data_IF_388473043649
#
_entry.id   IF_388473043649
#
_cell.length_a   1.000
_cell.length_b   1.000
_cell.length_c   1.000
_cell.angle_alpha   90.00
_cell.angle_beta   90.00
_cell.angle_gamma   90.00
#
_symmetry.space_group_name_H-M   'P 1'
#
loop_
_entity.id
_entity.type
_entity.pdbx_description
1 polymer ?
#
# COMPACT_ATOMS: atom_id res chain seq x y z
N UNK A 1 -16.81 4.43 -12.42
CA UNK A 1 -16.17 5.01 -11.27
C UNK A 1 -14.86 4.77 -11.80
N UNK A 2 -13.80 6.09 -12.20
CA UNK A 2 -12.50 5.80 -12.59
C UNK A 2 -11.77 5.09 -11.77
N UNK A 3 -10.91 3.82 -11.59
CA UNK A 3 -10.13 2.92 -10.99
C UNK A 3 -8.43 3.71 -10.60
N UNK A 4 -8.72 4.30 -9.80
CA UNK A 4 -7.67 5.46 -9.28
C UNK A 4 -6.08 4.34 -8.63
N UNK A 5 -6.76 3.36 -8.87
CA UNK A 5 -5.43 1.82 -8.14
C UNK A 5 -6.05 1.02 -8.88
N UNK A 6 -5.26 -0.46 -9.04
CA UNK A 6 -5.75 -1.64 -9.13
C UNK A 6 -5.53 -2.79 -8.05
N UNK A 7 -5.36 -1.76 -6.51
CA UNK A 7 -5.73 -2.07 -5.26
C UNK A 7 -6.87 -1.49 -4.56
N UNK A 8 -7.34 -1.60 -3.82
CA UNK A 8 -8.05 -0.70 -2.80
C UNK A 8 -7.03 -0.36 -2.03
N UNK A 9 -7.28 1.20 -1.25
CA UNK A 9 -5.72 1.51 -0.78
C UNK A 9 -6.16 2.49 0.33
N UNK A 10 -5.85 2.39 1.16
CA UNK A 10 -6.00 3.19 2.92
C UNK A 10 -4.85 3.94 3.47
N UNK A 11 -5.21 5.04 4.13
CA UNK A 11 -4.24 5.97 4.63
C UNK A 11 -4.51 5.78 6.38
N UNK A 12 -3.33 5.80 7.26
CA UNK A 12 -3.78 6.30 8.68
C UNK A 12 -4.37 4.87 9.46
N UNK A 13 -4.32 5.67 10.68
CA UNK A 13 -4.83 4.15 12.01
C UNK A 13 -6.27 4.29 11.45
N UNK A 14 -6.86 5.49 10.78
CA UNK A 14 -8.48 5.23 10.40
C UNK A 14 -8.88 4.62 9.24
N UNK A 15 -8.15 3.90 8.63
CA UNK A 15 -8.29 3.46 7.70
C UNK A 15 -8.90 4.18 6.70
N UNK A 16 -8.51 6.02 6.44
CA UNK A 16 -8.80 6.31 5.39
C UNK A 16 -8.77 6.40 3.94
N UNK A 17 -9.92 6.01 2.90
CA UNK A 17 -9.79 5.35 1.85
C UNK A 17 -9.17 6.40 0.61
N UNK A 18 -8.01 5.70 0.17
CA UNK A 18 -7.48 6.57 -1.03
C UNK A 18 -8.09 6.75 -2.67
N UNK A 19 -8.40 8.13 -2.88
CA UNK A 19 -9.02 8.46 -4.44
C UNK A 19 -8.25 9.20 -5.08
N UNK A 20 -8.53 9.58 -6.19
CA UNK A 20 -8.23 10.21 -6.95
C UNK A 20 -8.28 11.60 -6.79
N UNK A 21 -9.12 12.05 -5.48
CA UNK A 21 -9.11 13.64 -4.60
C UNK A 21 -8.27 13.68 -3.39
N UNK A 22 -7.93 12.58 -3.07
CA UNK A 22 -6.92 12.69 -1.91
C UNK A 22 -5.63 12.26 -2.01
N UNK A 23 -5.24 11.68 -3.05
CA UNK A 23 -4.27 11.33 -3.15
C UNK A 23 -3.26 11.66 -3.23
N UNK A 24 -2.73 12.91 -3.05
CA UNK A 24 -1.87 13.81 -3.21
C UNK A 24 -0.66 14.19 -1.95
N UNK A 25 -1.86 13.74 -0.93
CA UNK A 25 -1.76 13.73 0.91
C UNK A 25 -1.79 12.56 1.18
N UNK A 26 -1.93 11.39 0.68
CA UNK A 26 -2.26 10.26 1.24
C UNK A 26 -1.47 9.18 0.13
N UNK A 27 -0.61 9.36 -0.86
CA UNK A 27 -0.33 8.11 -1.20
C UNK A 27 1.50 8.39 -0.79
N UNK A 28 2.10 7.52 -0.82
CA UNK A 28 2.00 5.97 -0.92
C UNK A 28 0.71 5.78 0.53
N UNK A 29 -0.03 4.71 0.10
CA UNK A 29 -1.16 4.29 0.97
C UNK A 29 0.10 3.59 2.28
N UNK A 30 -0.64 3.85 3.71
CA UNK A 30 -0.34 3.18 4.63
C UNK A 30 -0.59 1.46 4.34
N UNK A 31 -2.08 1.33 3.89
CA UNK A 31 -2.41 -0.31 4.13
C UNK A 31 -3.39 -0.38 2.48
N UNK A 32 -3.16 -1.61 2.48
CA UNK A 32 -3.77 -2.02 0.63
C UNK A 32 -4.47 -3.31 1.19
N UNK A 33 -5.84 -3.43 -0.01
CA UNK A 33 -6.81 -4.86 0.45
C UNK A 33 -6.03 -5.75 -0.67
N UNK A 34 -5.86 -7.19 0.05
CA UNK A 34 -6.18 -8.29 -0.40
C UNK A 34 -6.80 -9.26 -1.40
N UNK A 35 -6.70 -9.39 -2.30
CA UNK A 35 -7.88 -10.62 -2.83
C UNK A 35 -8.37 -11.51 -1.63
N UNK A 36 -7.66 -11.67 -0.76
CA UNK A 36 -8.09 -12.52 0.51
C UNK A 36 -8.97 -11.55 1.36
N UNK A 37 -9.46 -10.46 1.34
CA UNK A 37 -9.91 -9.53 1.90
C UNK A 37 -9.33 -8.78 3.13
N UNK A 38 -7.93 -9.54 3.07
CA UNK A 38 -7.22 -8.88 4.17
C UNK A 38 -6.80 -7.37 4.37
N UNK A 39 -6.36 -6.54 5.17
CA UNK A 39 -5.61 -5.56 5.31
C UNK A 39 -3.87 -5.95 5.40
N UNK A 40 -2.78 -5.11 4.54
CA UNK A 40 -1.64 -5.86 4.75
C UNK A 40 -0.56 -3.99 4.91
N UNK A 41 -0.68 -3.67 6.03
CA UNK A 41 0.69 -2.79 6.36
C UNK A 41 1.46 -2.60 5.51
N UNK A 42 2.21 -1.17 5.17
CA UNK A 42 2.95 -0.89 4.58
C UNK A 42 4.29 -1.25 5.40
N UNK A 43 5.25 -2.23 4.86
CA UNK A 43 6.72 -1.99 5.28
C UNK A 43 7.33 -0.98 5.24
N UNK A 44 8.01 -0.64 6.36
CA UNK A 44 8.78 0.22 6.73
C UNK A 44 10.35 -0.57 7.32
N UNK A 45 11.47 -0.01 6.53
CA UNK A 45 12.88 -0.81 6.98
C UNK A 45 13.23 0.52 8.22
N UNK A 46 13.99 -0.21 9.01
CA UNK A 46 14.96 0.85 9.57
C UNK A 46 15.94 0.87 9.76
N UNK A 47 17.04 1.91 9.15
CA UNK A 47 18.72 1.49 9.05
C UNK A 47 18.86 3.01 9.19
N UNK A 48 20.18 3.00 10.14
CA UNK A 48 21.15 3.83 11.11
C UNK A 48 19.80 4.86 11.56
N UNK A 49 19.30 4.42 12.39
CA UNK A 49 18.02 5.05 13.60
C UNK A 49 16.76 5.85 12.24
N UNK A 50 17.18 6.08 11.18
CA UNK A 50 16.35 6.23 10.75
C UNK A 50 14.86 5.25 9.77
N UNK A 51 13.83 5.70 9.70
CA UNK A 51 12.63 4.85 8.99
C UNK A 51 12.37 5.29 7.60
N UNK A 52 12.67 3.88 6.25
CA UNK A 52 12.56 4.40 5.08
C UNK A 52 11.48 3.36 4.62
N UNK A 53 10.54 4.02 3.93
CA UNK A 53 9.21 3.14 3.08
C UNK A 53 10.21 2.25 1.97
N UNK A 54 9.52 1.18 2.47
CA UNK A 54 10.35 0.46 1.55
C UNK A 54 9.32 -0.12 0.51
N UNK A 55 7.92 0.50 0.11
CA UNK A 55 7.08 0.14 -1.18
C UNK A 55 6.73 -1.11 -1.31
N UNK A 56 6.83 -2.25 -0.33
CA UNK A 56 6.51 -3.50 -0.12
C UNK A 56 5.09 -3.47 0.86
N UNK A 57 3.97 -3.99 0.66
CA UNK A 57 2.97 -4.56 1.27
C UNK A 57 3.22 -6.38 1.65
N UNK A 58 2.60 -6.90 2.50
CA UNK A 58 2.73 -8.73 2.87
C UNK A 58 1.65 -8.71 3.51
N UNK A 59 0.70 -9.72 3.35
CA UNK A 59 -0.80 -10.04 3.58
C UNK A 59 -0.25 -11.07 4.88
N UNK A 60 -0.49 -10.95 5.89
CA UNK A 60 -0.35 -11.63 7.01
C UNK A 60 -0.55 -13.16 7.06
N UNK A 61 -2.12 -13.11 6.48
CA UNK A 61 -2.96 -14.22 6.17
C UNK A 61 -2.09 -15.12 4.72
N UNK A 62 -2.09 -15.01 3.64
CA UNK A 62 -1.87 -15.60 2.56
C UNK A 62 -0.19 -15.50 1.96
N UNK A 63 0.74 -14.55 2.76
CA UNK A 63 1.98 -14.22 2.64
C UNK A 63 2.30 -13.68 1.47
N UNK A 64 1.41 -13.77 0.47
CA UNK A 64 1.67 -12.55 -1.02
C UNK A 64 2.28 -11.37 -0.29
N UNK A 65 2.88 -10.90 -1.40
CA UNK A 65 3.57 -9.59 -1.43
C UNK A 65 3.34 -8.58 -2.58
N UNK A 66 2.98 -7.42 -2.60
CA UNK A 66 2.90 -6.69 -3.39
C UNK A 66 3.65 -5.24 -3.53
N UNK A 67 4.33 -5.12 -4.06
CA UNK A 67 5.24 -3.78 -4.37
C UNK A 67 4.68 -2.92 -5.47
N UNK A 68 4.62 -1.36 -4.90
CA UNK A 68 4.28 -0.03 -5.73
C UNK A 68 5.38 -0.09 -6.48
N UNK A 69 4.89 0.11 -8.19
CA UNK A 69 6.14 0.35 -8.88
C UNK A 69 5.80 2.18 -8.82
N UNK A 70 7.03 2.70 -8.88
CA UNK A 70 7.59 4.00 -8.00
C UNK A 70 7.26 4.85 -9.46
N UNK A 71 6.40 5.99 -8.81
CA UNK A 71 5.78 6.73 -10.20
C UNK A 71 4.59 6.63 -10.55
N UNK A 72 4.08 5.38 -10.17
CA UNK A 72 2.77 5.09 -10.91
C UNK A 72 1.87 4.52 -9.58
N UNK A 73 0.80 4.47 -9.81
CA UNK A 73 -0.60 3.82 -9.11
C UNK A 73 -0.72 2.57 -8.84
N UNK A 74 0.26 1.34 -9.42
CA UNK A 74 -0.17 -0.01 -10.06
C UNK A 74 1.13 -0.74 -8.78
N UNK A 75 0.02 -1.33 -8.58
CA UNK A 75 0.73 -2.70 -7.73
C UNK A 75 1.00 -4.07 -8.20
N UNK A 76 2.46 -4.35 -8.30
CA UNK A 76 2.99 -5.89 -9.13
C UNK A 76 3.14 -6.74 -7.70
N UNK A 77 2.57 -7.96 -7.89
CA UNK A 77 2.96 -9.27 -7.17
C UNK A 77 4.47 -9.45 -7.57
N UNK A 78 5.09 -9.63 -5.83
CA UNK A 78 6.24 -10.08 -5.99
C UNK A 78 6.14 -11.67 -5.43
N UNK A 79 6.91 -12.47 -6.58
CA UNK A 79 6.94 -13.89 -6.45
C UNK A 79 7.85 -14.32 -5.70
#
# INVERSE_FOLDING_TARGET
MYQFSNRECFNGRYLIPVNQFNQHHHWPPSHIKYDCSELAEHQIRRSRGNFYPTYIWECPSCKSKYQLIRGTRQFERLS
#
